data_IF_150833581086
#
_entry.id   IF_150833581086
#
_cell.length_a   1.000
_cell.length_b   1.000
_cell.length_c   1.000
_cell.angle_alpha   90.00
_cell.angle_beta   90.00
_cell.angle_gamma   90.00
#
_symmetry.space_group_name_H-M   'P 1'
#
loop_
_entity.id
_entity.type
_entity.pdbx_description
1 polymer ?
#
# COMPACT_ATOMS: atom_id res chain seq x y z
N UNK A 1 0.69 1.65 -18.38
CA UNK A 1 0.74 0.71 -19.70
C UNK A 1 2.72 0.53 -19.75
N UNK A 2 2.39 -1.18 -19.25
CA UNK A 2 3.49 -2.05 -19.74
C UNK A 2 3.25 -3.10 -20.83
N UNK A 3 3.48 -2.34 -21.96
CA UNK A 3 3.66 -2.88 -23.47
C UNK A 3 4.70 -4.27 -23.17
N UNK A 4 4.13 -5.64 -23.25
CA UNK A 4 5.06 -6.68 -23.25
C UNK A 4 5.06 -7.71 -21.99
N UNK A 5 4.42 -8.59 -22.55
CA UNK A 5 3.10 -9.45 -21.48
C UNK A 5 4.22 -10.56 -21.09
N UNK A 6 5.37 -10.77 -20.39
CA UNK A 6 6.47 -11.12 -20.02
C UNK A 6 7.18 -11.31 -18.89
N UNK A 7 6.42 -12.19 -17.56
CA UNK A 7 7.04 -11.49 -16.61
C UNK A 7 7.74 -12.68 -16.24
N UNK A 8 9.03 -12.47 -15.94
CA UNK A 8 10.48 -13.27 -15.56
C UNK A 8 9.52 -14.76 -14.89
N UNK A 9 10.04 -16.07 -15.34
CA UNK A 9 9.69 -17.41 -15.10
C UNK A 9 9.56 -17.58 -13.18
N UNK A 10 10.29 -16.15 -12.71
CA UNK A 10 9.74 -16.49 -11.12
C UNK A 10 9.33 -15.47 -10.51
N UNK A 11 7.53 -15.72 -11.75
CA UNK A 11 6.43 -15.16 -11.23
C UNK A 11 5.51 -15.48 -10.20
N UNK A 12 6.05 -15.88 -8.76
CA UNK A 12 5.34 -16.43 -7.99
C UNK A 12 4.18 -15.60 -7.92
N UNK A 13 2.93 -15.62 -7.64
CA UNK A 13 1.73 -14.71 -7.32
C UNK A 13 1.81 -14.46 -5.85
N UNK A 14 1.88 -13.16 -5.83
CA UNK A 14 1.71 -12.94 -4.47
C UNK A 14 0.06 -12.47 -4.22
N UNK A 15 -0.34 -12.94 -2.99
CA UNK A 15 -1.74 -13.20 -2.31
C UNK A 15 -2.00 -11.88 -1.82
N UNK A 16 -2.72 -11.72 -1.50
CA UNK A 16 -3.04 -10.44 -0.44
C UNK A 16 -2.63 -10.81 0.75
N UNK A 17 -3.42 -12.33 1.28
CA UNK A 17 -2.79 -12.98 2.48
C UNK A 17 -1.45 -12.74 3.05
N UNK A 18 -0.48 -13.03 1.47
CA UNK A 18 0.60 -12.52 2.28
C UNK A 18 1.65 -11.63 2.58
N UNK A 19 0.63 -10.12 2.59
CA UNK A 19 0.94 -9.13 2.63
C UNK A 19 0.43 -8.91 3.83
N UNK A 20 1.31 -7.90 4.55
CA UNK A 20 -0.10 -7.03 6.17
C UNK A 20 0.78 -5.93 6.02
N UNK A 21 -0.02 -4.67 5.91
CA UNK A 21 -0.02 -3.10 6.25
C UNK A 21 -0.18 -2.74 7.08
N UNK A 22 0.46 -2.35 8.56
CA UNK A 22 0.08 -1.74 9.97
C UNK A 22 0.96 -0.72 10.30
N UNK A 23 -0.20 0.73 10.22
CA UNK A 23 0.37 1.30 10.50
C UNK A 23 0.03 2.00 11.72
N UNK A 24 1.23 3.08 12.54
CA UNK A 24 1.67 3.59 13.58
C UNK A 24 1.27 4.77 13.75
N UNK A 25 0.06 5.09 14.44
CA UNK A 25 0.28 6.74 14.62
C UNK A 25 0.39 6.71 15.80
N UNK A 26 0.91 8.01 16.26
CA UNK A 26 0.86 8.70 17.98
C UNK A 26 -0.34 8.76 17.95
N UNK A 27 -1.12 8.61 19.20
CA UNK A 27 -1.66 9.71 19.81
C UNK A 27 -1.88 9.86 21.34
N UNK A 28 -1.10 11.70 21.52
CA UNK A 28 -0.96 12.16 22.48
C UNK A 28 -0.30 11.21 23.47
N UNK A 29 0.68 10.97 22.68
CA UNK A 29 1.61 10.06 23.67
C UNK A 29 1.42 8.28 23.97
N UNK A 30 0.66 8.04 23.23
CA UNK A 30 0.18 6.51 23.17
C UNK A 30 0.33 6.31 21.64
N UNK A 31 0.87 4.66 21.22
CA UNK A 31 0.48 4.24 19.80
C UNK A 31 -0.33 3.65 19.38
N UNK A 32 -1.36 4.08 18.44
CA UNK A 32 -2.67 3.05 17.93
C UNK A 32 -2.08 2.81 16.63
N UNK A 33 -2.36 1.18 16.35
CA UNK A 33 -1.80 0.53 15.42
C UNK A 33 -3.12 0.01 14.91
N UNK A 34 -3.83 0.38 13.21
CA UNK A 34 -4.37 -0.32 12.43
C UNK A 34 -3.67 -1.22 11.57
N UNK A 35 -4.59 -1.76 10.82
CA UNK A 35 -4.35 -2.88 9.97
C UNK A 35 -5.10 -2.22 8.24
N UNK A 36 -4.36 -2.06 7.56
CA UNK A 36 -4.56 -2.07 6.74
C UNK A 36 -4.60 -3.41 5.63
N UNK A 37 -6.52 -3.74 4.98
CA UNK A 37 -6.16 -4.84 4.47
C UNK A 37 -6.07 -4.39 2.94
N UNK A 38 -5.67 -5.52 1.77
CA UNK A 38 -5.42 -4.95 0.62
C UNK A 38 -6.55 -6.57 -0.14
N UNK A 39 -7.43 -5.84 -1.30
CA UNK A 39 -8.00 -5.99 -1.95
C UNK A 39 -7.51 -7.44 -2.99
N UNK A 40 -7.89 -8.32 -3.59
CA UNK A 40 -7.58 -9.07 -4.51
C UNK A 40 -6.82 -8.63 -5.91
N UNK A 41 -7.16 -7.12 -6.27
CA UNK A 41 -6.58 -6.77 -6.99
C UNK A 41 -5.32 -5.33 -7.13
N UNK A 42 -5.17 -5.92 -5.71
CA UNK A 42 -4.34 -5.44 -4.67
C UNK A 42 -4.19 -3.80 -4.54
N UNK A 43 -4.93 -3.51 -4.20
CA UNK A 43 -5.62 -1.72 -3.74
C UNK A 43 -5.72 -1.78 -2.15
N UNK A 44 -5.91 -0.86 -1.51
CA UNK A 44 -6.01 -1.09 -0.18
C UNK A 44 -7.61 -0.95 0.68
N UNK A 45 -8.31 -1.31 0.89
CA UNK A 45 -9.43 -1.27 1.40
C UNK A 45 -9.99 -0.67 2.23
N UNK A 46 -8.98 0.07 3.34
CA UNK A 46 -9.04 1.72 3.50
C UNK A 46 -8.35 2.54 3.43
N UNK A 47 -8.64 3.30 3.72
CA UNK A 47 -7.88 4.89 2.85
C UNK A 47 -6.45 4.88 3.81
N UNK A 48 -5.60 5.48 2.97
CA UNK A 48 -4.01 5.42 3.25
C UNK A 48 -4.36 6.74 4.99
N UNK A 49 -3.79 6.36 5.83
CA UNK A 49 -3.53 7.17 6.85
C UNK A 49 -2.93 8.60 6.41
N UNK A 50 -3.79 10.02 6.60
CA UNK A 50 -2.80 10.88 6.74
C UNK A 50 -3.02 11.39 4.82
N UNK A 51 -3.20 10.58 3.86
CA UNK A 51 -3.17 10.89 2.29
C UNK A 51 -1.60 10.86 1.54
N UNK A 52 -1.29 10.52 0.47
CA UNK A 52 0.08 10.46 0.34
C UNK A 52 0.49 11.41 0.23
N UNK A 53 1.91 10.83 0.68
CA UNK A 53 3.07 12.06 1.21
C UNK A 53 2.30 13.58 0.44
N UNK A 54 2.25 14.68 1.07
CA UNK A 54 2.33 16.14 0.71
C UNK A 54 3.54 16.23 -0.26
N UNK A 55 4.74 15.59 -0.06
CA UNK A 55 6.15 15.78 -0.80
C UNK A 55 5.53 15.22 -2.49
N UNK A 56 4.45 14.36 -2.90
CA UNK A 56 4.61 14.16 -4.01
C UNK A 56 3.41 15.13 -5.20
N UNK A 57 3.37 16.56 -4.46
CA UNK A 57 2.15 17.94 -5.27
C UNK A 57 3.56 18.34 -6.15
N UNK A 58 4.77 18.32 -5.36
CA UNK A 58 5.98 18.72 -6.57
C UNK A 58 6.46 18.62 -7.56
N UNK A 59 5.91 17.22 -7.93
CA UNK A 59 6.26 16.32 -8.79
C UNK A 59 5.29 16.26 -10.28
N UNK A 60 4.44 17.07 -9.88
CA UNK A 60 3.13 17.09 -10.66
C UNK A 60 2.98 18.17 -11.68
N UNK A 61 4.03 19.33 -11.73
CA UNK A 61 3.86 20.41 -12.17
C UNK A 61 5.46 21.04 -12.86
#
# INVERSE_FOLDING_TARGET
QTTDNELPESNYPVKPDFISVIVFEDNNGSTVTRKIDITDDGDFKQKWPKGFFEERRGELF
#
